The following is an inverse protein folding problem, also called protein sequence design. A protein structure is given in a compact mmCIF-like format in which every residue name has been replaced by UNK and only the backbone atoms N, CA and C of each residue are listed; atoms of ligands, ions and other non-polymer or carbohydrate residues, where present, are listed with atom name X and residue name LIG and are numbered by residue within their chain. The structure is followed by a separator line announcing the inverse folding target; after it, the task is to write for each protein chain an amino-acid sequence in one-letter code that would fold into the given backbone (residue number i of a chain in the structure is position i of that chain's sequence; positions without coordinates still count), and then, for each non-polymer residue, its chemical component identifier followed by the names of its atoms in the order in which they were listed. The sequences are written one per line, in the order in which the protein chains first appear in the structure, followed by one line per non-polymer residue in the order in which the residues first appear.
data_IF_035870878495
#
_entry.id   IF_035870878495
#
_cell.length_a   1.000
_cell.length_b   1.000
_cell.length_c   1.000
_cell.angle_alpha   90.00
_cell.angle_beta   90.00
_cell.angle_gamma   90.00
#
_symmetry.space_group_name_H-M   'P 1'
#
loop_
_entity.id
_entity.type
_entity.pdbx_description
1 polymer ?
#
# COMPACT_ATOMS: atom_id res chain seq x y z
N UNK A 1 -9.88 -0.14 -23.70
CA UNK A 1 -10.44 -0.04 -21.96
C UNK A 1 -9.60 -1.12 -21.40
N UNK A 2 -8.91 -0.73 -20.10
CA UNK A 2 -7.85 -1.12 -19.62
C UNK A 2 -9.05 -1.70 -18.42
N UNK A 3 -9.37 -2.63 -18.28
CA UNK A 3 -10.11 -3.79 -17.38
C UNK A 3 -9.38 -2.92 -15.76
N UNK A 4 -10.61 -2.45 -15.26
CA UNK A 4 -10.21 -2.46 -13.55
C UNK A 4 -10.23 -3.48 -12.90
N UNK A 5 -9.11 -3.84 -12.68
CA UNK A 5 -9.24 -4.78 -11.57
C UNK A 5 -9.35 -4.52 -10.35
N UNK A 6 -9.67 -5.41 -9.50
CA UNK A 6 -9.43 -5.31 -8.19
C UNK A 6 -8.45 -4.86 -7.37
N UNK A 7 -8.40 -3.87 -6.27
CA UNK A 7 -7.55 -3.22 -5.28
C UNK A 7 -7.93 -3.77 -4.23
N UNK A 8 -7.41 -4.53 -3.00
CA UNK A 8 -7.23 -4.89 -1.60
C UNK A 8 -5.86 -4.38 -0.87
N UNK A 9 -6.35 -3.36 -0.24
CA UNK A 9 -5.09 -2.92 0.38
C UNK A 9 -5.61 -3.02 2.11
N UNK A 10 -5.13 -3.55 2.98
CA UNK A 10 -5.13 -3.65 4.30
C UNK A 10 -4.06 -3.72 5.38
N UNK A 11 -4.47 -2.61 5.86
CA UNK A 11 -3.39 -2.53 7.39
C UNK A 11 -4.11 -3.82 8.58
N UNK A 12 -2.49 -4.67 9.04
CA UNK A 12 -3.48 -5.55 10.04
C UNK A 12 -1.92 -5.75 11.30
N UNK A 13 -2.50 -4.94 12.14
CA UNK A 13 -3.52 -3.77 12.92
C UNK A 13 -3.72 -2.88 11.87
N UNK A 14 -4.74 -1.78 11.82
CA UNK A 14 -5.02 -0.67 10.98
C UNK A 14 -4.66 0.79 12.15
N UNK A 15 -4.38 0.55 13.08
CA UNK A 15 -3.66 1.11 14.26
C UNK A 15 -2.26 0.78 14.92
N UNK A 16 -1.44 1.84 15.48
CA UNK A 16 0.08 1.48 15.84
C UNK A 16 0.41 2.44 17.05
N UNK A 17 1.65 2.37 17.42
CA UNK A 17 2.07 2.94 18.60
C UNK A 17 3.37 3.40 17.70
N UNK A 18 3.96 4.51 18.06
CA UNK A 18 5.26 4.84 18.01
C UNK A 18 6.02 3.74 18.63
N UNK A 19 7.41 3.83 17.36
CA UNK A 19 8.32 2.55 17.72
C UNK A 19 7.57 1.15 17.03
N UNK A 20 6.48 1.03 16.92
CA UNK A 20 5.81 -0.45 16.30
C UNK A 20 5.95 -0.34 14.98
N UNK A 21 6.20 -2.19 14.46
CA UNK A 21 5.65 -1.92 13.19
C UNK A 21 4.70 -2.17 12.51
N UNK A 22 4.65 -0.78 11.64
CA UNK A 22 3.15 -1.20 10.77
C UNK A 22 3.43 -1.81 9.65
N UNK A 23 2.08 -2.48 9.21
CA UNK A 23 1.86 -3.95 8.10
C UNK A 23 0.92 -3.61 7.29
N UNK A 24 1.22 -3.70 6.01
CA UNK A 24 0.27 -3.14 5.03
C UNK A 24 0.31 -4.83 4.02
N UNK A 25 -0.55 -5.06 3.48
CA UNK A 25 -0.56 -5.88 2.89
C UNK A 25 -1.99 -5.69 1.76
N UNK A 26 -1.24 -5.71 0.37
CA UNK A 26 -2.02 -5.42 -0.56
C UNK A 26 -2.29 -6.50 -1.50
N UNK A 27 -3.63 -6.53 -2.23
CA UNK A 27 -3.56 -7.97 -3.10
C UNK A 27 -4.52 -7.39 -4.39
N UNK A 28 -4.38 -8.27 -5.29
CA UNK A 28 -4.75 -7.51 -6.58
C UNK A 28 -6.13 -8.96 -7.26
N UNK A 29 -6.73 -8.71 -7.20
CA UNK A 29 -7.85 -9.52 -7.88
C UNK A 29 -8.42 -9.57 -9.06
N UNK A 30 -9.12 -9.96 -10.10
CA UNK A 30 -9.85 -9.72 -11.68
C UNK A 30 -8.61 -9.08 -12.80
N UNK A 31 -7.32 -9.53 -12.41
CA UNK A 31 -6.17 -9.14 -13.50
C UNK A 31 -6.64 -9.59 -14.77
N UNK A 32 -7.02 -9.33 -15.80
CA UNK A 32 -6.87 -9.59 -16.98
C UNK A 32 -6.39 -10.58 -17.22
N UNK A 33 -6.36 -11.03 -18.27
CA UNK A 33 -5.32 -12.03 -18.97
C UNK A 33 -3.74 -11.46 -19.90
N UNK A 34 -3.72 -10.24 -19.75
CA UNK A 34 -3.06 -9.41 -20.41
C UNK A 34 -2.55 -8.15 -18.96
N UNK A 35 -3.11 -8.36 -17.99
CA UNK A 35 -2.34 -7.59 -16.92
C UNK A 35 -1.32 -8.39 -16.24
N UNK A 36 -0.20 -7.71 -16.57
CA UNK A 36 0.79 -8.20 -15.11
C UNK A 36 1.37 -6.94 -14.82
N UNK A 37 0.98 -6.51 -12.82
CA UNK A 37 1.95 -6.13 -12.05
C UNK A 37 3.00 -6.21 -11.90
N UNK A 38 3.70 -5.11 -12.42
CA UNK A 38 5.21 -4.96 -12.36
C UNK A 38 5.37 -4.68 -10.75
N UNK A 39 4.83 -3.30 -10.23
CA UNK A 39 4.99 -2.95 -8.77
C UNK A 39 3.93 -2.49 -7.98
N UNK A 40 3.99 -2.83 -7.21
CA UNK A 40 2.94 -1.72 -6.30
C UNK A 40 3.81 -0.48 -5.61
N UNK A 41 3.02 0.33 -5.32
CA UNK A 41 3.68 1.38 -4.89
C UNK A 41 2.69 1.94 -3.61
N UNK A 42 3.15 2.28 -2.78
CA UNK A 42 2.77 2.90 -1.29
C UNK A 42 3.22 4.48 -1.17
N UNK A 43 2.23 5.70 -1.25
CA UNK A 43 2.77 6.64 -0.60
C UNK A 43 1.59 7.43 0.40
N UNK A 44 2.79 7.85 1.44
CA UNK A 44 2.34 8.29 2.66
C UNK A 44 3.11 10.38 2.29
N UNK A 45 1.90 10.94 1.85
CA UNK A 45 2.29 12.00 1.62
C UNK A 45 2.84 12.95 2.87
N UNK A 46 1.96 12.97 3.78
CA UNK A 46 2.70 13.56 5.05
C UNK A 46 4.12 13.47 5.64
N UNK A 47 4.85 12.21 4.96
CA UNK A 47 5.81 11.90 5.65
C UNK A 47 7.49 12.39 4.41
N UNK A 48 6.49 12.61 3.02
CA UNK A 48 7.35 12.36 1.65
C UNK A 48 7.62 11.10 1.69
N UNK A 49 6.54 9.84 2.10
CA UNK A 49 7.00 8.29 1.54
C UNK A 49 6.54 7.81 -0.02
N UNK A 50 7.57 7.76 -0.63
CA UNK A 50 7.26 7.12 -2.10
C UNK A 50 8.10 5.70 -2.09
N UNK A 51 7.66 4.39 -2.17
CA UNK A 51 7.98 3.35 -1.51
C UNK A 51 7.22 2.13 -2.70
N UNK A 52 8.26 1.32 -3.03
CA UNK A 52 7.77 -0.14 -3.90
C UNK A 52 7.47 -0.77 -2.35
N UNK A 53 6.33 -1.49 -3.04
CA UNK A 53 6.10 -2.89 -2.00
C UNK A 53 6.83 -4.08 -2.44
N UNK A 54 7.06 -5.03 -1.59
CA UNK A 54 7.62 -6.41 -1.49
C UNK A 54 6.98 -7.28 -2.36
N UNK A 55 6.63 -7.71 -3.75
CA UNK A 55 6.28 -8.72 -3.96
C UNK A 55 6.10 -10.34 -3.36
N UNK A 56 5.24 -10.83 -2.84
CA UNK A 56 5.21 -12.33 -1.77
C UNK A 56 5.35 -13.28 -3.24
N UNK A 57 5.10 -14.73 -2.82
CA UNK A 57 5.25 -15.85 -3.89
C UNK A 57 3.94 -16.23 -4.03
N UNK A 58 2.80 -15.68 -3.03
CA UNK A 58 1.52 -15.73 -3.12
C UNK A 58 0.98 -15.06 -4.01
N UNK A 59 1.58 -13.82 -4.85
CA UNK A 59 1.35 -12.88 -5.69
C UNK A 59 0.84 -11.79 -4.50
N UNK A 60 0.83 -11.21 -3.50
CA UNK A 60 0.55 -10.36 -3.05
C UNK A 60 2.03 -9.58 -2.53
N UNK A 61 1.35 -8.18 -2.32
CA UNK A 61 2.19 -7.28 -2.10
C UNK A 61 2.23 -6.81 -0.85
N UNK A 62 3.70 -7.01 -0.24
CA UNK A 62 3.77 -6.05 1.46
C UNK A 62 4.73 -5.04 1.74
N UNK A 63 3.89 -4.01 2.45
CA UNK A 63 4.84 -3.47 2.69
C UNK A 63 5.07 -2.76 4.66
N UNK A 64 6.30 -2.80 5.45
CA UNK A 64 6.38 -3.05 6.73
C UNK A 64 7.18 -1.27 6.83
N UNK A 65 6.74 -0.44 7.47
CA UNK A 65 7.45 0.67 7.78
C UNK A 65 7.44 0.68 9.42
N UNK A 66 9.00 0.92 10.24
CA UNK A 66 8.85 1.64 11.66
C UNK A 66 7.83 3.29 11.73
N UNK A 67 6.99 2.77 12.21
CA UNK A 67 6.48 4.31 12.79
C UNK A 67 7.44 4.98 13.57
N UNK A 68 7.74 6.36 13.26
CA UNK A 68 8.29 7.24 13.91
C UNK A 68 8.16 7.38 15.13
N UNK A 69 9.33 7.72 16.03
CA UNK A 69 8.74 8.20 17.38
C UNK A 69 8.55 10.00 17.77
N UNK A 70 8.53 10.47 16.71
CA UNK A 70 7.99 11.81 16.49
C UNK A 70 6.43 11.57 15.83
N UNK A 71 6.21 10.84 15.32
CA UNK A 71 4.93 10.41 14.94
C UNK A 71 3.82 11.27 15.84
N UNK A 72 3.01 12.27 14.66
CA UNK A 72 1.53 12.85 15.52
C UNK A 72 0.88 11.78 15.36
N UNK A 73 0.26 11.94 16.92
CA UNK A 73 -0.83 11.12 17.36
C UNK A 73 -2.41 11.54 16.50
N UNK A 74 -2.28 10.31 14.97
CA UNK A 74 -3.74 11.04 14.32
C UNK A 74 -4.10 10.42 13.23
N UNK A 75 -4.83 10.01 12.66
CA UNK A 75 -5.03 9.09 11.18
C UNK A 75 -3.81 9.32 9.88
N UNK A 76 -3.78 8.82 9.50
CA UNK A 76 -2.70 8.95 8.36
C UNK A 76 -3.45 8.54 7.14
N UNK A 77 -3.60 9.06 6.23
CA UNK A 77 -3.93 8.69 4.66
C UNK A 77 -2.83 7.75 3.55
N UNK A 78 -2.58 6.57 3.34
CA UNK A 78 -1.77 6.05 3.16
C UNK A 78 -2.31 5.58 1.40
N UNK A 79 -2.03 6.40 0.22
CA UNK A 79 -2.19 5.76 -1.08
C UNK A 79 -1.84 4.65 -1.52
N UNK A 80 -2.10 3.68 -2.02
CA UNK A 80 -1.33 2.66 -2.64
C UNK A 80 -2.27 2.68 -4.34
N UNK A 81 -1.46 2.30 -5.38
CA UNK A 81 -1.27 1.47 -6.44
C UNK A 81 -0.69 0.61 -7.12
N UNK A 82 -0.89 -0.22 -8.66
CA UNK A 82 -0.29 -0.73 -9.15
C UNK A 82 0.38 -0.20 -10.58
N UNK A 83 1.94 -0.40 -10.60
CA UNK A 83 2.20 0.07 -11.90
C UNK A 83 2.12 -1.51 -12.93
N UNK A 84 2.06 -1.11 -14.01
CA UNK A 84 1.94 -2.70 -15.37
C UNK A 84 3.41 -2.85 -15.58
N UNK A 85 3.89 -3.88 -16.24
CA UNK A 85 5.30 -3.55 -17.24
C UNK A 85 5.42 -3.26 -18.50
N UNK A 86 4.49 -2.41 -18.52
CA UNK A 86 4.81 -0.97 -19.18
C UNK A 86 4.34 0.65 -19.19
N UNK A 87 4.22 0.39 -17.72
CA UNK A 87 4.39 1.49 -17.11
C UNK A 87 3.12 2.58 -16.73
N UNK A 88 1.56 1.74 -16.90
CA UNK A 88 0.56 2.50 -16.70
C UNK A 88 0.28 1.94 -14.80
N UNK A 89 -0.25 3.43 -14.63
CA UNK A 89 -0.69 3.63 -12.91
C UNK A 89 -2.46 2.55 -13.48
N UNK A 90 -2.42 1.63 -12.82
CA UNK A 90 -3.94 1.29 -12.53
C UNK A 90 -4.66 2.48 -11.18
N UNK A 91 -6.32 1.69 -10.95
CA UNK A 91 -6.73 2.34 -10.12
C UNK A 91 -6.08 2.54 -8.31
N UNK A 92 -6.15 3.68 -7.86
CA UNK A 92 -5.63 3.92 -6.72
C UNK A 92 -6.40 3.53 -5.32
N UNK A 93 -5.87 3.21 -3.87
CA UNK A 93 -6.84 3.08 -3.09
C UNK A 93 -6.47 3.81 -2.06
N UNK A 94 -7.12 4.19 -0.99
CA UNK A 94 -6.69 5.15 0.45
C UNK A 94 -7.09 4.10 1.25
N UNK A 95 -6.26 3.79 2.32
CA UNK A 95 -6.28 3.35 3.18
C UNK A 95 -5.96 4.55 4.48
N UNK A 96 -6.68 4.03 5.71
CA UNK A 96 -6.25 4.95 6.76
C UNK A 96 -5.36 3.80 7.82
N UNK A 97 -4.52 4.77 8.46
CA UNK A 97 -3.73 4.16 9.73
C UNK A 97 -3.67 4.91 10.38
N UNK A 98 -3.97 4.68 12.14
CA UNK A 98 -3.95 5.54 12.87
C UNK A 98 -2.30 5.36 13.99
N UNK A 99 -1.90 6.60 14.01
CA UNK A 99 -0.78 6.71 14.95
C UNK A 99 -1.34 6.65 16.64
N UNK A 100 -1.68 6.00 17.40
CA UNK A 100 -1.91 6.28 18.66
C UNK A 100 -0.89 6.32 19.83
N UNK A 101 -1.37 6.65 21.22
CA UNK A 101 -0.50 6.79 22.27
C UNK A 101 0.03 5.50 22.96
#
# INVERSE_FOLDING_TARGET
MHEMYELKAIFTPNEGKRGDWAKLKVEYGNLGDSVEIDKSIVRISDYGIYDAMKREEDGSFTWSYPIPYEAPIQPYEIEVYAIDKIGNKGPKQTVIFTVIS
#
